data_IF_055214241943
#
_entry.id   IF_055214241943
#
_cell.length_a   1.000
_cell.length_b   1.000
_cell.length_c   1.000
_cell.angle_alpha   90.00
_cell.angle_beta   90.00
_cell.angle_gamma   90.00
#
_symmetry.space_group_name_H-M   'P 1'
#
loop_
_entity.id
_entity.type
_entity.pdbx_description
1 polymer ?
#
# COMPACT_ATOMS: atom_id res chain seq x y z
N UNK A 1 7.32 18.88 62.91
CA UNK A 1 5.25 18.51 62.58
C UNK A 1 5.40 18.48 60.82
N UNK A 2 5.44 17.10 60.12
CA UNK A 2 5.30 17.39 58.93
C UNK A 2 3.83 17.53 58.43
N UNK A 3 3.36 18.48 57.27
CA UNK A 3 2.37 18.91 57.00
C UNK A 3 1.43 17.51 56.97
N UNK A 4 0.11 17.84 56.98
CA UNK A 4 -1.03 16.97 56.78
C UNK A 4 -1.25 16.28 55.09
N UNK A 5 -1.22 15.01 54.45
CA UNK A 5 -0.82 14.35 53.51
C UNK A 5 -2.32 15.37 52.69
N UNK A 6 -2.18 16.23 51.67
CA UNK A 6 -3.14 16.72 50.73
C UNK A 6 -3.39 15.13 49.62
N UNK A 7 -4.84 15.16 50.24
CA UNK A 7 -5.85 14.31 49.63
C UNK A 7 -5.93 14.53 48.14
N UNK A 8 -6.49 16.09 47.75
CA UNK A 8 -6.75 16.66 46.52
C UNK A 8 -5.76 17.50 46.01
N UNK A 9 -5.68 17.43 44.46
CA UNK A 9 -5.01 17.96 43.45
C UNK A 9 -5.42 19.56 43.33
N UNK A 10 -4.49 20.41 44.20
CA UNK A 10 -5.31 21.44 43.93
C UNK A 10 -5.29 22.46 42.77
N UNK A 11 -4.26 21.87 41.70
CA UNK A 11 -4.50 22.64 39.97
C UNK A 11 -6.11 21.80 39.84
N UNK A 12 -6.32 20.63 39.80
CA UNK A 12 -8.02 19.94 39.74
C UNK A 12 -8.99 20.93 40.06
N UNK A 13 -8.47 21.01 41.45
CA UNK A 13 -10.02 21.97 42.55
C UNK A 13 -10.11 22.63 41.41
N UNK A 14 -8.84 23.91 41.15
CA UNK A 14 -9.46 25.03 40.56
C UNK A 14 -9.28 24.96 38.99
N UNK A 15 -9.63 24.04 38.13
CA UNK A 15 -9.79 23.12 37.01
C UNK A 15 -8.59 23.89 35.91
N UNK A 16 -7.67 23.94 36.23
CA UNK A 16 -6.54 24.37 35.71
C UNK A 16 -5.11 23.63 35.56
N UNK A 17 -4.32 24.14 34.16
CA UNK A 17 -3.08 23.10 34.15
C UNK A 17 -2.37 23.46 35.34
N UNK A 18 -1.14 22.53 35.69
CA UNK A 18 0.13 22.77 36.48
C UNK A 18 1.09 23.80 35.73
N UNK A 19 0.97 24.11 34.12
CA UNK A 19 1.48 25.03 33.74
C UNK A 19 1.07 26.57 33.56
N UNK A 20 -0.36 26.47 33.99
CA UNK A 20 -1.04 27.62 34.16
C UNK A 20 -0.81 29.35 34.55
N UNK A 21 -0.50 30.33 34.19
CA UNK A 21 -0.13 31.44 34.63
C UNK A 21 -1.15 31.96 35.55
N UNK A 22 -0.68 32.77 36.70
CA UNK A 22 -1.19 33.60 37.56
C UNK A 22 -2.86 34.06 37.07
N UNK A 23 -2.62 35.20 36.47
CA UNK A 23 -4.30 35.50 35.68
C UNK A 23 -5.23 34.15 35.20
N UNK A 24 -4.76 32.77 34.71
CA UNK A 24 -5.63 32.68 34.38
C UNK A 24 -6.03 31.43 35.61
N UNK A 25 -5.33 31.70 37.29
CA UNK A 25 -5.76 30.62 38.24
C UNK A 25 -6.66 31.58 38.81
N UNK A 26 -6.30 33.20 38.33
CA UNK A 26 -7.24 33.93 38.84
C UNK A 26 -9.06 33.75 38.23
N UNK A 27 -8.41 33.79 36.95
CA UNK A 27 -10.07 33.70 36.06
C UNK A 27 -10.74 32.44 36.71
N UNK A 28 -10.13 31.32 37.03
CA UNK A 28 -10.69 30.44 36.82
C UNK A 28 -11.33 29.94 38.96
N UNK A 29 -10.68 31.09 39.24
CA UNK A 29 -11.28 30.87 40.90
C UNK A 29 -12.12 32.14 41.16
N UNK A 30 -12.31 32.68 40.34
CA UNK A 30 -13.42 33.69 40.58
C UNK A 30 -14.77 33.22 39.65
N UNK A 31 -14.54 32.13 38.45
CA UNK A 31 -15.39 31.64 37.65
C UNK A 31 -16.28 30.45 39.01
N UNK A 32 -15.19 29.46 39.46
CA UNK A 32 -15.40 28.53 40.31
C UNK A 32 -16.39 28.78 42.18
N UNK A 33 -15.59 29.93 42.88
CA UNK A 33 -16.14 30.96 43.82
C UNK A 33 -17.91 31.03 43.45
N UNK A 34 -18.15 31.61 42.28
CA UNK A 34 -19.53 31.73 42.12
C UNK A 34 -20.61 30.58 42.05
N UNK A 35 -19.74 29.70 41.48
CA UNK A 35 -20.55 28.27 41.18
C UNK A 35 -20.53 27.42 43.12
N UNK A 36 -19.66 27.35 43.97
CA UNK A 36 -19.47 26.73 45.07
C UNK A 36 -19.67 27.33 46.39
N UNK A 37 -20.13 28.73 45.91
CA UNK A 37 -20.25 29.94 47.10
C UNK A 37 -21.81 29.22 47.83
N UNK A 38 -21.30 29.28 49.48
CA UNK A 38 -22.78 28.31 49.82
C UNK A 38 -23.67 29.25 50.44
N UNK A 39 -23.87 30.83 49.94
CA UNK A 39 -25.24 31.42 49.73
C UNK A 39 -26.16 30.89 48.56
N UNK A 40 -25.53 30.08 47.82
CA UNK A 40 -25.98 29.69 46.50
C UNK A 40 -26.36 28.83 45.93
N UNK A 41 -25.80 27.44 46.79
CA UNK A 41 -25.57 26.38 46.80
C UNK A 41 -26.16 26.02 47.83
N UNK A 42 -27.09 24.44 47.85
CA UNK A 42 -27.86 24.51 49.27
C UNK A 42 -27.40 22.94 49.28
N UNK A 43 -26.40 22.48 49.23
CA UNK A 43 -25.71 21.44 49.37
C UNK A 43 -24.96 21.44 50.15
N UNK A 44 -25.20 20.24 50.85
CA UNK A 44 -24.31 20.13 52.73
C UNK A 44 -22.95 19.79 52.82
N UNK A 45 -22.05 20.28 51.42
CA UNK A 45 -20.90 19.90 51.49
C UNK A 45 -20.07 21.29 50.75
N UNK A 46 -21.00 22.08 50.47
CA UNK A 46 -20.91 23.56 49.65
C UNK A 46 -19.89 24.38 50.52
N UNK A 47 -20.00 24.37 51.39
CA UNK A 47 -18.62 25.37 52.62
C UNK A 47 -17.39 24.30 52.29
N UNK A 48 -17.36 22.99 52.69
CA UNK A 48 -16.19 22.17 52.46
C UNK A 48 -15.15 22.82 51.46
N UNK A 49 -16.74 22.50 50.57
CA UNK A 49 -15.83 22.74 48.34
C UNK A 49 -15.18 24.27 48.49
N UNK A 50 -15.61 24.99 49.17
CA UNK A 50 -15.35 26.32 48.84
C UNK A 50 -14.05 26.61 49.57
N UNK A 51 -14.31 26.30 51.12
CA UNK A 51 -12.93 26.10 51.76
C UNK A 51 -11.98 25.59 51.05
N UNK A 52 -11.51 24.21 50.27
CA UNK A 52 -10.69 23.57 49.71
C UNK A 52 -10.55 25.07 48.49
N UNK A 53 -11.39 25.23 47.85
CA UNK A 53 -11.36 26.28 46.88
C UNK A 53 -10.63 27.28 46.85
N UNK A 54 -10.98 27.49 48.03
CA UNK A 54 -9.94 28.91 48.89
C UNK A 54 -8.77 28.95 48.92
N UNK A 55 -7.94 27.57 49.70
CA UNK A 55 -6.99 27.29 49.95
C UNK A 55 -6.22 26.86 48.98
N UNK A 56 -6.56 26.11 47.77
CA UNK A 56 -6.15 25.87 46.21
C UNK A 56 -5.70 27.05 45.97
N UNK A 57 -6.36 28.04 45.57
CA UNK A 57 -5.79 29.29 45.37
C UNK A 57 -4.90 30.10 45.99
N UNK A 58 -5.09 30.17 47.20
CA UNK A 58 -3.41 30.59 48.39
C UNK A 58 -2.73 30.08 48.23
N UNK A 59 -2.33 28.69 47.46
CA UNK A 59 -1.07 28.30 47.55
C UNK A 59 -1.27 28.35 46.05
N UNK A 60 -1.64 28.50 45.12
CA UNK A 60 -1.07 28.56 43.98
C UNK A 60 -1.14 30.06 43.01
N UNK A 61 -1.50 30.79 43.80
CA UNK A 61 -1.44 32.26 43.71
C UNK A 61 -0.10 32.58 44.01
N UNK A 62 0.54 32.18 45.25
CA UNK A 62 2.27 32.58 45.59
C UNK A 62 3.08 32.00 44.92
N UNK A 63 3.83 32.47 44.19
CA UNK A 63 4.72 31.42 43.37
C UNK A 63 5.96 30.64 44.26
N UNK A 64 5.86 30.80 45.51
CA UNK A 64 7.01 30.48 46.60
C UNK A 64 6.13 29.05 47.30
N UNK A 65 4.92 29.39 47.39
CA UNK A 65 3.80 28.29 48.07
C UNK A 65 3.90 27.55 47.37
N UNK A 66 3.43 27.69 45.71
CA UNK A 66 3.12 27.04 44.56
C UNK A 66 4.60 25.94 44.03
N UNK A 67 5.85 26.39 44.38
CA UNK A 67 6.68 25.57 44.14
C UNK A 67 7.03 25.10 45.23
N UNK A 68 6.85 25.25 46.73
CA UNK A 68 6.83 24.42 47.69
C UNK A 68 5.59 23.00 47.44
N UNK A 69 4.74 23.35 47.38
CA UNK A 69 3.37 22.54 47.03
C UNK A 69 3.92 21.46 45.75
N UNK A 70 4.68 21.89 44.53
CA UNK A 70 4.33 21.16 43.34
C UNK A 70 6.15 19.96 44.25
N UNK A 71 6.71 20.63 45.37
CA UNK A 71 7.85 19.66 45.32
C UNK A 71 7.74 19.00 46.32
N UNK A 72 6.53 19.16 47.43
CA UNK A 72 5.86 18.13 48.59
C UNK A 72 5.25 17.26 47.82
N UNK A 73 4.60 17.29 46.53
CA UNK A 73 3.37 16.36 45.83
C UNK A 73 4.01 15.66 44.58
N UNK A 74 5.19 15.71 44.57
CA UNK A 74 6.00 15.23 43.14
C UNK A 74 5.23 14.07 42.40
N UNK A 75 3.96 13.25 43.37
CA UNK A 75 3.02 12.37 42.24
C UNK A 75 1.82 12.73 41.46
N UNK A 76 1.86 13.75 41.54
CA UNK A 76 0.94 14.90 40.68
C UNK A 76 0.72 15.07 39.88
N UNK A 77 2.43 15.52 39.26
CA UNK A 77 3.27 15.33 38.15
C UNK A 77 3.25 14.28 37.32
N UNK A 78 3.22 13.08 37.84
CA UNK A 78 3.32 11.89 36.89
C UNK A 78 1.75 11.36 36.28
N UNK A 79 0.63 11.70 37.10
CA UNK A 79 -0.24 11.48 36.51
C UNK A 79 -1.11 12.46 35.52
N UNK A 80 -0.47 13.48 35.24
CA UNK A 80 -1.18 14.18 33.92
C UNK A 80 0.02 13.95 32.61
N UNK A 81 1.33 14.29 33.26
CA UNK A 81 2.60 13.90 32.20
C UNK A 81 1.95 12.49 31.57
N UNK A 82 1.52 11.73 31.91
CA UNK A 82 0.97 10.30 31.03
C UNK A 82 -0.34 10.64 30.07
N UNK A 83 -0.94 11.80 30.56
CA UNK A 83 -1.85 12.70 30.07
C UNK A 83 -2.17 13.44 28.76
N UNK A 84 -0.89 14.27 28.68
CA UNK A 84 -0.50 14.79 27.23
C UNK A 84 1.15 15.15 27.06
N UNK A 85 1.60 13.30 26.97
CA UNK A 85 2.92 13.34 27.06
C UNK A 85 2.98 12.12 25.95
N UNK A 86 2.27 11.60 24.48
CA UNK A 86 3.01 10.65 23.80
C UNK A 86 2.63 11.45 22.50
N UNK A 87 3.92 12.65 22.79
CA UNK A 87 4.50 12.73 21.21
C UNK A 87 5.65 12.07 20.72
N UNK A 88 5.46 11.00 19.79
CA UNK A 88 6.31 10.09 18.96
C UNK A 88 6.62 11.51 17.72
N UNK A 89 7.89 10.95 17.56
CA UNK A 89 8.38 11.91 16.79
C UNK A 89 7.29 12.43 15.63
N UNK A 90 7.39 13.42 15.47
CA UNK A 90 6.79 14.17 14.36
C UNK A 90 7.17 13.89 12.83
N UNK A 91 6.16 12.73 12.63
CA UNK A 91 5.81 12.51 10.81
C UNK A 91 4.99 13.65 10.57
N UNK A 92 4.67 14.44 9.51
CA UNK A 92 3.96 15.64 8.67
C UNK A 92 2.67 15.32 8.50
N UNK A 93 2.39 14.61 9.72
CA UNK A 93 0.49 14.03 9.56
C UNK A 93 -0.28 15.19 10.30
N UNK A 94 -0.04 16.23 10.98
CA UNK A 94 -0.83 16.51 11.99
C UNK A 94 -1.63 17.80 11.15
N UNK A 95 -1.04 18.34 10.12
CA UNK A 95 -1.52 19.35 9.07
C UNK A 95 -2.81 18.61 8.40
N UNK A 96 -2.87 17.66 8.18
CA UNK A 96 -3.83 16.67 7.25
C UNK A 96 -5.28 16.57 8.31
N UNK A 97 -4.65 15.82 9.45
CA UNK A 97 -6.11 15.67 10.30
C UNK A 97 -6.51 16.79 10.59
N UNK A 98 -6.14 18.18 11.03
CA UNK A 98 -6.79 19.30 11.20
C UNK A 98 -7.58 19.72 10.25
N UNK A 99 -7.00 19.62 8.82
CA UNK A 99 -7.88 19.86 7.53
C UNK A 99 -8.93 18.91 7.53
N UNK A 100 -8.75 17.98 7.49
CA UNK A 100 -10.04 17.28 7.76
C UNK A 100 -11.21 17.35 8.42
N UNK A 101 -10.52 17.67 9.93
CA UNK A 101 -11.75 18.33 10.57
C UNK A 101 -12.69 19.01 10.27
N UNK A 102 -11.66 20.10 9.85
CA UNK A 102 -12.26 21.74 9.21
C UNK A 102 -13.38 21.71 7.89
N UNK A 103 -12.66 20.48 7.15
CA UNK A 103 -13.71 19.94 5.90
C UNK A 103 -15.06 19.33 6.22
N UNK A 104 -14.79 18.55 6.81
CA UNK A 104 -16.11 17.90 7.73
C UNK A 104 -16.96 19.08 8.57
N UNK A 105 -16.34 20.21 9.12
CA UNK A 105 -17.33 20.78 10.16
C UNK A 105 -17.91 21.51 8.34
N UNK A 106 -17.02 21.91 7.52
CA UNK A 106 -17.40 22.98 6.04
C UNK A 106 -18.73 21.82 5.90
N UNK A 107 -18.46 20.75 5.81
CA UNK A 107 -19.48 19.98 4.62
C UNK A 107 -20.92 20.19 5.97
N UNK A 108 -20.65 19.96 7.33
CA UNK A 108 -21.73 19.70 8.01
C UNK A 108 -22.35 21.44 8.30
N UNK A 109 -21.57 22.19 7.67
CA UNK A 109 -22.39 23.13 8.22
C UNK A 109 -22.81 24.31 6.85
N UNK A 110 -22.60 22.92 5.36
CA UNK A 110 -23.56 23.14 4.09
C UNK A 110 -24.57 22.85 4.06
N UNK A 111 -24.62 21.48 4.92
CA UNK A 111 -25.72 20.57 5.01
C UNK A 111 -26.70 21.23 5.73
N UNK A 112 -26.07 21.76 7.16
CA UNK A 112 -27.53 22.98 7.85
C UNK A 112 -27.99 23.76 7.17
N UNK A 113 -26.41 24.60 6.07
CA UNK A 113 -27.40 25.70 5.53
C UNK A 113 -28.45 25.40 4.34
N UNK A 114 -28.16 24.31 3.50
CA UNK A 114 -29.20 23.69 2.93
C UNK A 114 -30.66 23.35 3.44
N UNK A 115 -30.49 22.90 4.84
CA UNK A 115 -31.83 22.24 5.69
C UNK A 115 -32.60 23.78 6.06
N UNK A 116 -31.79 24.72 6.63
CA UNK A 116 -32.35 25.86 6.85
C UNK A 116 -33.19 26.60 5.38
N UNK A 117 -32.07 26.53 4.29
CA UNK A 117 -32.87 27.35 3.40
C UNK A 117 -33.81 26.60 2.47
N UNK A 118 -34.21 25.33 2.69
CA UNK A 118 -35.32 24.00 2.63
C UNK A 118 -36.10 24.78 3.58
N UNK A 119 -36.28 25.07 4.74
CA UNK A 119 -37.53 25.16 5.90
C UNK A 119 -37.76 26.34 5.36
N UNK A 120 -37.44 27.47 4.94
CA UNK A 120 -37.50 29.07 4.83
C UNK A 120 -38.12 29.05 3.63
N UNK A 121 -38.01 28.17 2.72
CA UNK A 121 -38.68 27.69 1.50
C UNK A 121 -40.01 27.23 1.52
N UNK A 122 -40.05 26.14 1.92
CA UNK A 122 -41.55 25.93 2.87
C UNK A 122 -42.24 27.06 3.64
N UNK A 123 -41.99 27.82 4.28
CA UNK A 123 -42.76 28.65 5.21
C UNK A 123 -43.00 29.70 3.96
N UNK A 124 -41.64 30.34 3.39
CA UNK A 124 -41.97 30.86 2.13
C UNK A 124 -43.30 30.71 1.17
N UNK A 125 -43.28 29.58 0.52
CA UNK A 125 -44.33 28.78 -0.09
C UNK A 125 -45.72 28.81 0.31
N UNK A 126 -45.92 28.65 1.80
CA UNK A 126 -46.97 28.52 2.43
C UNK A 126 -47.84 29.93 2.39
N UNK A 127 -47.00 31.21 2.34
CA UNK A 127 -47.84 32.11 2.54
C UNK A 127 -47.66 32.63 1.03
N UNK A 128 -47.08 32.04 0.06
CA UNK A 128 -47.73 32.33 -1.06
C UNK A 128 -48.94 31.75 -1.59
N UNK A 129 -48.95 30.37 -1.44
CA UNK A 129 -49.99 29.12 -1.11
C UNK A 129 -51.12 29.95 -0.45
N UNK A 130 -51.06 30.28 0.27
CA UNK A 130 -52.56 31.05 1.12
C UNK A 130 -53.07 31.86 0.49
N UNK A 131 -52.11 32.79 0.25
CA UNK A 131 -52.58 34.37 -0.70
C UNK A 131 -53.26 34.33 -1.66
N UNK A 132 -52.67 33.16 -2.66
CA UNK A 132 -53.42 32.50 -3.57
C UNK A 132 -54.45 31.80 -3.60
N UNK A 133 -54.49 31.08 -2.73
CA UNK A 133 -55.76 30.50 -2.17
C UNK A 133 -56.74 31.49 -1.92
N UNK A 134 -56.16 32.35 -1.23
CA UNK A 134 -57.54 33.46 -0.67
C UNK A 134 -58.21 34.06 -1.62
N UNK A 135 -56.91 34.89 -2.64
CA UNK A 135 -57.52 35.84 -3.71
C UNK A 135 -58.45 34.51 -4.59
N UNK A 136 -58.42 32.95 -4.77
CA UNK A 136 -58.97 32.46 -5.70
C UNK A 136 -60.37 32.02 -5.06
N UNK A 137 -61.28 32.43 -3.63
CA UNK A 137 -61.69 32.41 -3.10
C UNK A 137 -62.94 33.33 -3.61
N UNK A 138 -62.17 34.39 -3.62
CA UNK A 138 -62.27 35.54 -4.03
C UNK A 138 -63.28 36.05 -5.47
N UNK A 139 -62.17 35.38 -6.27
CA UNK A 139 -62.30 34.60 -7.97
C UNK A 139 -63.40 34.11 -7.73
N UNK A 140 -64.10 33.02 -7.06
CA UNK A 140 -65.04 32.38 -7.32
C UNK A 140 -65.97 33.00 -6.77
N UNK A 141 -66.06 33.87 -5.49
CA UNK A 141 -67.41 34.26 -5.20
C UNK A 141 -67.60 35.33 -6.65
N UNK A 142 -66.98 35.87 -6.77
CA UNK A 142 -67.20 36.89 -7.89
C UNK A 142 -67.71 36.37 -9.46
N UNK A 143 -67.24 35.41 -9.35
CA UNK A 143 -67.67 34.25 -10.63
C UNK A 143 -69.64 34.17 -10.42
N UNK A 144 -69.53 33.39 -8.89
CA UNK A 144 -71.10 33.28 -8.74
C UNK A 144 -71.79 34.06 -8.90
N UNK A 145 -71.49 35.54 -8.37
CA UNK A 145 -72.40 36.53 -8.40
C UNK A 145 -72.61 37.38 -10.05
N UNK A 146 -71.65 37.25 -10.42
CA UNK A 146 -71.51 37.61 -11.82
C UNK A 146 -72.99 36.20 -12.40
N UNK A 147 -72.70 35.02 -12.01
CA UNK A 147 -74.14 33.79 -12.54
C UNK A 147 -75.09 34.09 -11.92
N UNK A 148 -75.07 34.75 -10.63
CA UNK A 148 -76.38 34.83 -10.02
C UNK A 148 -77.36 36.25 -10.82
N UNK A 149 -76.26 37.29 -11.09
CA UNK A 149 -76.78 38.53 -12.19
C UNK A 149 -77.01 38.28 -13.52
N UNK A 150 -76.96 36.99 -14.12
CA UNK A 150 -77.16 36.63 -15.54
C UNK A 150 -78.38 35.64 -15.21
N UNK A 151 -78.55 34.74 -14.06
CA UNK A 151 -79.47 34.04 -14.22
C UNK A 151 -80.95 34.44 -14.09
N UNK A 152 -80.70 36.19 -13.14
CA UNK A 152 -81.81 36.85 -12.80
C UNK A 152 -82.49 37.80 -13.89
N UNK A 153 -81.25 38.05 -15.32
CA UNK A 153 -81.72 38.68 -16.63
C UNK A 153 -82.14 37.23 -17.18
N UNK A 154 -81.64 36.50 -17.41
CA UNK A 154 -82.60 35.14 -18.11
C UNK A 154 -83.49 35.09 -17.62
N UNK A 155 -84.05 34.99 -16.94
CA UNK A 155 -85.45 34.90 -16.02
C UNK A 155 -86.21 35.94 -16.42
N UNK A 156 -85.96 36.99 -15.78
CA UNK A 156 -87.07 38.10 -16.40
C UNK A 156 -87.27 38.27 -18.27
N UNK A 157 -85.84 37.53 -19.14
CA UNK A 157 -86.01 37.42 -20.57
C UNK A 157 -86.67 36.29 -21.14
N UNK A 158 -86.96 35.35 -19.94
CA UNK A 158 -87.89 34.22 -20.37
C UNK A 158 -89.51 34.70 -19.93
N UNK A 159 -89.60 35.94 -18.68
CA UNK A 159 -90.54 35.44 -18.13
C UNK A 159 -91.05 36.56 -19.05
N UNK A 160 -91.00 37.94 -19.83
CA UNK A 160 -90.67 38.40 -20.59
C UNK A 160 -91.58 37.69 -22.33
N UNK A 161 -90.55 36.80 -22.84
CA UNK A 161 -90.74 36.16 -23.84
C UNK A 161 -91.57 35.03 -23.39
N UNK A 162 -92.61 34.58 -22.09
CA UNK A 162 -93.81 34.13 -22.01
C UNK A 162 -94.88 34.81 -22.33
N UNK A 163 -94.68 35.88 -21.97
CA UNK A 163 -96.04 37.16 -21.74
C UNK A 163 -95.84 37.04 -23.51
N UNK A 164 -95.09 37.66 -24.26
CA UNK A 164 -94.61 37.77 -25.05
C UNK A 164 -95.32 36.96 -26.42
N UNK A 165 -95.59 35.48 -25.84
CA UNK A 165 -95.74 33.87 -26.51
C UNK A 165 -97.34 34.57 -27.75
N UNK A 166 -97.11 33.45 -28.46
CA UNK A 166 -98.89 33.44 -29.27
C UNK A 166 -99.62 33.01 -28.74
N UNK A 167 -99.39 31.70 -27.76
CA UNK A 167 -100.69 31.37 -26.96
C UNK A 167 -100.81 32.47 -25.98
N UNK A 168 -100.54 33.32 -25.14
CA UNK A 168 -100.46 34.54 -24.13
C UNK A 168 -101.49 35.60 -24.85
N UNK A 169 -100.94 35.73 -26.65
CA UNK A 169 -102.14 36.67 -27.48
C UNK A 169 -103.16 35.84 -27.69
N UNK A 170 -103.24 34.70 -28.09
CA UNK A 170 -104.47 34.11 -28.14
C UNK A 170 -105.36 33.88 -26.91
N UNK A 171 -104.98 33.29 -25.47
CA UNK A 171 -105.88 33.75 -24.78
C UNK A 171 -106.49 34.79 -23.75
N UNK A 172 -105.82 35.60 -24.78
CA UNK A 172 -106.01 37.30 -24.10
C UNK A 172 -107.19 37.84 -23.33
N UNK A 173 -108.15 37.54 -24.53
CA UNK A 173 -109.71 38.07 -23.90
C UNK A 173 -110.12 37.65 -22.50
N UNK A 174 -109.86 36.42 -22.50
CA UNK A 174 -110.31 35.90 -21.09
C UNK A 174 -109.64 35.75 -20.03
N UNK A 175 -108.65 36.68 -19.75
CA UNK A 175 -107.85 37.40 -18.74
C UNK A 175 -107.39 37.99 -18.93
N UNK A 176 -107.70 39.10 -17.91
CA UNK A 176 -107.20 40.69 -17.86
C UNK A 176 -105.79 41.18 -17.78
N UNK A 177 -104.98 41.04 -19.26
CA UNK A 177 -103.66 41.37 -18.96
C UNK A 177 -103.07 42.47 -17.89
N UNK A 178 -102.79 42.65 -16.64
CA UNK A 178 -102.44 43.96 -16.43
C UNK A 178 -101.31 44.51 -17.49
N UNK A 179 -101.47 45.70 -17.74
CA UNK A 179 -100.62 46.62 -18.46
C UNK A 179 -100.19 46.94 -17.37
N UNK A 180 -99.11 46.96 -17.67
CA UNK A 180 -97.54 47.81 -16.63
C UNK A 180 -98.00 49.52 -17.14
N UNK A 181 -97.82 49.74 -15.79
CA UNK A 181 -97.84 51.33 -16.30
C UNK A 181 -96.61 51.73 -16.53
N UNK A 182 -96.88 53.35 -17.31
CA UNK A 182 -95.16 53.75 -17.62
C UNK A 182 -94.49 54.43 -16.97
N UNK A 183 -94.60 54.26 -15.30
CA UNK A 183 -93.87 54.17 -14.22
C UNK A 183 -93.03 53.12 -13.53
N UNK A 184 -93.79 52.05 -14.15
CA UNK A 184 -93.80 50.59 -13.75
C UNK A 184 -92.60 50.40 -14.82
N UNK A 185 -92.46 50.83 -15.81
CA UNK A 185 -91.70 50.39 -16.96
C UNK A 185 -90.34 50.71 -16.92
N UNK A 186 -90.63 52.19 -16.31
CA UNK A 186 -89.36 53.46 -16.06
C UNK A 186 -88.65 52.34 -15.10
N UNK A 187 -89.48 51.73 -13.84
CA UNK A 187 -88.84 51.67 -12.90
C UNK A 187 -88.02 50.39 -13.49
N UNK A 188 -88.44 49.08 -13.58
CA UNK A 188 -88.02 48.02 -14.61
C UNK A 188 -86.87 48.10 -15.30
N UNK A 189 -86.66 49.40 -16.16
CA UNK A 189 -85.37 49.65 -17.03
C UNK A 189 -84.63 49.61 -16.41
N UNK A 190 -84.47 50.55 -15.58
CA UNK A 190 -83.94 51.27 -14.33
C UNK A 190 -82.77 50.37 -13.82
N UNK A 191 -84.03 49.59 -13.02
CA UNK A 191 -83.28 48.32 -12.47
C UNK A 191 -81.93 47.22 -13.23
N UNK A 192 -82.46 46.84 -14.48
CA UNK A 192 -82.18 46.32 -15.38
C UNK A 192 -80.82 46.64 -15.54
N UNK A 193 -80.64 48.33 -16.01
CA UNK A 193 -79.46 49.04 -16.28
C UNK A 193 -78.51 49.17 -14.89
N UNK A 194 -79.08 49.52 -13.96
CA UNK A 194 -78.33 49.12 -12.42
C UNK A 194 -77.43 47.77 -12.63
N UNK A 195 -78.32 46.86 -12.31
CA UNK A 195 -77.62 45.39 -12.96
C UNK A 195 -76.67 45.00 -13.59
N UNK A 196 -77.01 45.63 -15.18
CA UNK A 196 -75.88 45.65 -15.98
C UNK A 196 -74.43 46.37 -15.53
N UNK A 197 -74.71 47.71 -14.91
CA UNK A 197 -73.80 48.65 -14.73
C UNK A 197 -73.11 47.46 -13.54
N UNK A 198 -73.81 46.95 -12.56
CA UNK A 198 -73.22 46.16 -11.33
C UNK A 198 -72.50 45.05 -12.01
N UNK A 199 -72.81 44.15 -12.83
CA UNK A 199 -71.96 43.05 -13.44
C UNK A 199 -70.86 43.35 -14.10
N UNK A 200 -70.99 44.72 -15.05
CA UNK A 200 -69.67 45.19 -15.72
C UNK A 200 -68.65 45.37 -14.73
N UNK A 201 -68.92 46.05 -13.57
CA UNK A 201 -68.32 46.43 -12.48
C UNK A 201 -67.49 45.02 -11.64
N UNK A 202 -68.22 44.28 -11.30
CA UNK A 202 -67.92 42.84 -11.00
C UNK A 202 -67.34 42.27 -12.04
N UNK A 203 -67.34 42.06 -13.05
CA UNK A 203 -66.32 41.88 -13.87
C UNK A 203 -65.17 42.56 -14.07
N UNK A 204 -64.97 43.22 -14.06
CA UNK A 204 -63.92 44.12 -13.84
C UNK A 204 -63.07 43.64 -13.04
N UNK A 205 -63.55 43.92 -11.53
CA UNK A 205 -62.93 43.50 -10.23
C UNK A 205 -62.19 42.05 -10.57
N UNK A 206 -63.47 41.34 -11.53
CA UNK A 206 -62.97 39.76 -11.89
C UNK A 206 -61.45 39.11 -12.33
N UNK A 207 -61.16 39.97 -13.22
CA UNK A 207 -60.45 39.97 -14.37
C UNK A 207 -59.13 40.28 -13.30
N UNK A 208 -59.46 41.64 -12.90
CA UNK A 208 -58.29 42.24 -11.68
C UNK A 208 -58.04 41.32 -10.80
N UNK A 209 -59.19 40.13 -10.11
CA UNK A 209 -58.81 39.56 -9.18
C UNK A 209 -57.47 38.13 -9.79
N UNK A 210 -58.21 37.64 -11.41
CA UNK A 210 -57.42 37.10 -11.80
C UNK A 210 -55.98 37.21 -12.11
N UNK A 211 -56.02 38.61 -12.37
CA UNK A 211 -54.85 39.32 -12.75
C UNK A 211 -53.40 38.74 -11.75
N UNK A 212 -54.45 39.21 -9.97
CA UNK A 212 -54.06 39.29 -8.76
C UNK A 212 -53.28 38.03 -8.51
N UNK A 213 -53.65 36.15 -9.11
CA UNK A 213 -53.77 35.61 -8.76
C UNK A 213 -52.48 34.64 -9.58
N UNK A 214 -52.22 35.19 -10.96
CA UNK A 214 -51.52 35.24 -11.95
C UNK A 214 -49.76 35.65 -11.64
N UNK A 215 -50.11 36.80 -10.86
CA UNK A 215 -48.73 37.51 -10.42
C UNK A 215 -48.04 36.69 -9.39
N UNK A 216 -49.28 36.81 -8.12
CA UNK A 216 -48.59 35.91 -7.14
C UNK A 216 -47.85 34.08 -7.36
N UNK A 217 -48.53 33.46 -8.40
CA UNK A 217 -48.20 32.59 -9.51
C UNK A 217 -46.46 32.56 -9.71
N UNK A 218 -46.25 33.37 -10.66
CA UNK A 218 -45.16 34.41 -11.14
C UNK A 218 -44.28 35.02 -9.86
N UNK A 219 -44.54 35.40 -8.99
CA UNK A 219 -43.97 35.29 -7.77
C UNK A 219 -43.25 34.21 -7.40
N UNK A 220 -44.43 33.61 -6.68
CA UNK A 220 -44.24 32.25 -5.99
C UNK A 220 -42.95 31.39 -6.74
N UNK A 221 -42.98 31.13 -8.43
CA UNK A 221 -41.91 30.48 -9.21
C UNK A 221 -40.87 31.35 -9.29
N UNK A 222 -40.80 32.32 -9.41
CA UNK A 222 -39.32 33.66 -9.14
C UNK A 222 -38.62 32.97 -7.51
N UNK A 223 -39.43 33.15 -6.84
CA UNK A 223 -38.55 32.96 -5.65
C UNK A 223 -38.89 31.30 -5.05
N UNK A 224 -39.01 30.28 -6.33
CA UNK A 224 -38.46 28.67 -6.18
C UNK A 224 -37.63 28.77 -6.82
N UNK A 225 -37.12 29.17 -8.26
CA UNK A 225 -36.24 29.61 -8.78
C UNK A 225 -34.78 30.03 -8.32
N UNK A 226 -34.91 30.93 -7.05
CA UNK A 226 -34.24 31.47 -6.00
C UNK A 226 -34.30 30.97 -5.39
N UNK A 227 -34.67 30.05 -4.75
CA UNK A 227 -34.55 28.76 -3.61
C UNK A 227 -33.49 27.63 -4.25
N UNK A 228 -33.81 27.22 -5.33
CA UNK A 228 -33.61 25.96 -5.71
C UNK A 228 -31.65 26.19 -6.55
N UNK A 229 -31.82 27.49 -7.16
CA UNK A 229 -30.20 28.17 -7.75
C UNK A 229 -29.32 28.27 -6.09
N UNK A 230 -29.84 28.84 -5.02
CA UNK A 230 -29.57 28.95 -4.00
C UNK A 230 -28.91 26.96 -3.33
N UNK A 231 -29.77 26.01 -3.02
CA UNK A 231 -29.34 25.10 -3.00
C UNK A 231 -28.25 24.48 -3.76
N UNK A 232 -28.94 24.58 -5.21
CA UNK A 232 -27.65 23.96 -6.15
C UNK A 232 -26.05 24.57 -6.05
N UNK A 233 -25.96 25.77 -5.79
CA UNK A 233 -24.39 26.36 -4.84
C UNK A 233 -24.40 25.50 -3.89
N UNK A 234 -24.93 25.54 -2.73
CA UNK A 234 -24.51 24.84 -1.65
C UNK A 234 -23.83 23.18 -2.33
N UNK A 235 -24.58 22.94 -3.04
CA UNK A 235 -24.25 20.82 -3.26
C UNK A 235 -22.89 21.32 -4.48
N UNK A 236 -22.63 22.20 -5.37
CA UNK A 236 -21.71 22.77 -5.96
C UNK A 236 -20.20 22.71 -5.04
N UNK A 237 -20.47 23.54 -4.16
CA UNK A 237 -19.39 24.08 -2.91
C UNK A 237 -19.54 22.02 -2.04
N UNK A 238 -20.51 21.88 -1.78
CA UNK A 238 -19.77 20.50 -1.28
C UNK A 238 -19.13 19.48 -2.17
N UNK A 239 -20.02 19.47 -3.34
CA UNK A 239 -18.81 18.59 -4.50
C UNK A 239 -17.22 18.86 -4.49
N UNK A 240 -17.36 20.15 -4.43
CA UNK A 240 -15.71 20.72 -4.54
C UNK A 240 -15.08 20.03 -3.42
N UNK A 241 -15.00 20.26 -2.55
CA UNK A 241 -14.63 19.78 -0.80
C UNK A 241 -14.66 17.91 -1.16
N UNK A 242 -15.45 17.40 -1.70
CA UNK A 242 -15.72 16.04 -1.42
C UNK A 242 -14.90 15.59 -2.50
N UNK A 243 -14.95 16.31 -3.45
CA UNK A 243 -13.54 15.91 -4.33
C UNK A 243 -12.03 16.16 -3.96
N UNK A 244 -12.15 17.28 -3.22
CA UNK A 244 -10.51 17.52 -2.53
C UNK A 244 -10.42 16.13 -1.51
N UNK A 245 -11.89 16.00 -1.33
CA UNK A 245 -11.21 14.71 0.31
C UNK A 245 -10.94 13.66 -0.38
N UNK A 246 -11.89 13.04 -1.71
CA UNK A 246 -11.19 12.07 -2.27
C UNK A 246 -9.63 12.25 -3.24
N UNK A 247 -9.57 12.47 -3.67
CA UNK A 247 -8.18 13.21 -4.22
C UNK A 247 -7.26 12.83 -2.89
N UNK A 248 -7.61 13.46 -1.82
CA UNK A 248 -6.18 13.52 -0.98
C UNK A 248 -6.29 11.99 -0.24
N UNK A 249 -7.31 11.27 -0.23
CA UNK A 249 -7.57 9.77 0.29
C UNK A 249 -7.15 8.95 -0.93
N UNK A 250 -7.40 8.92 -1.62
CA UNK A 250 -6.63 8.40 -2.97
C UNK A 250 -5.26 8.75 -3.76
N UNK A 251 -4.84 9.69 -3.28
CA UNK A 251 -3.60 9.80 -3.11
C UNK A 251 -2.54 9.17 -1.77
N UNK A 252 -2.88 8.76 -1.17
CA UNK A 252 -2.25 8.40 0.73
C UNK A 252 -2.94 6.86 0.37
N UNK A 253 -3.92 6.35 -0.20
CA UNK A 253 -3.98 5.18 -0.53
C UNK A 253 -2.84 4.80 -1.65
N UNK A 254 -2.66 5.47 -3.03
CA UNK A 254 -1.37 5.14 -3.72
C UNK A 254 -0.07 4.75 -2.79
N UNK A 255 0.31 6.41 -2.20
CA UNK A 255 1.59 5.76 -1.68
C UNK A 255 1.67 4.67 -0.34
N UNK A 256 0.59 4.04 0.54
CA UNK A 256 0.64 3.36 1.04
C UNK A 256 0.73 2.23 0.53
N UNK A 257 0.48 1.79 -0.74
CA UNK A 257 0.18 0.14 -1.81
C UNK A 257 1.91 0.65 -2.06
N UNK A 258 2.59 1.90 -2.63
CA UNK A 258 4.08 1.63 -2.92
C UNK A 258 4.90 1.71 -1.44
N UNK A 259 4.55 2.13 -0.34
CA UNK A 259 5.05 1.58 0.52
C UNK A 259 5.26 0.58 0.86
N UNK A 260 3.90 -0.93 1.12
CA UNK A 260 3.81 -1.94 1.04
C UNK A 260 4.36 -2.87 -0.23
N UNK A 261 4.68 -2.13 -1.29
CA UNK A 261 5.19 -3.12 -2.71
C UNK A 261 6.74 -2.86 -1.74
N UNK A 262 7.22 -1.39 -1.73
CA UNK A 262 8.98 -1.11 -1.54
C UNK A 262 9.22 -2.59 0.09
N UNK A 263 8.38 -2.48 1.10
CA UNK A 263 9.01 -3.26 2.18
C UNK A 263 8.60 -4.67 1.60
N UNK A 264 8.09 -5.19 0.76
CA UNK A 264 7.21 -6.46 -0.03
C UNK A 264 9.21 -6.83 -0.66
N UNK A 265 9.25 -6.10 -1.53
CA UNK A 265 10.80 -5.68 -2.20
C UNK A 265 12.18 -6.19 -1.31
N UNK A 266 12.02 -5.34 -0.42
CA UNK A 266 12.87 -5.47 0.43
C UNK A 266 12.84 -6.83 1.13
N UNK A 267 12.07 -6.96 1.82
CA UNK A 267 11.64 -8.72 2.47
C UNK A 267 12.11 -9.82 1.24
N UNK A 268 11.98 -9.24 -0.09
CA UNK A 268 12.42 -10.41 -0.40
C UNK A 268 13.73 -10.20 -1.03
N UNK A 269 14.45 -9.25 -1.47
CA UNK A 269 15.84 -9.20 -1.15
C UNK A 269 16.28 -9.93 -0.13
N UNK A 270 16.16 -9.14 1.28
CA UNK A 270 16.75 -9.99 2.27
C UNK A 270 16.78 -11.76 2.69
N UNK A 271 15.38 -11.99 1.98
CA UNK A 271 15.61 -13.08 1.71
C UNK A 271 16.47 -14.14 0.73
N UNK A 272 16.70 -13.52 0.18
CA UNK A 272 17.38 -13.94 -1.59
C UNK A 272 19.01 -13.58 -0.76
N UNK A 273 19.28 -12.48 -0.10
CA UNK A 273 20.76 -12.41 0.56
C UNK A 273 20.96 -13.25 1.68
N UNK A 274 20.07 -13.78 2.47
CA UNK A 274 19.87 -14.98 3.51
C UNK A 274 20.34 -16.45 2.88
N UNK A 275 19.85 -16.30 1.60
CA UNK A 275 19.63 -17.86 0.91
C UNK A 275 20.87 -17.72 0.06
N UNK A 276 21.26 -16.85 -0.08
CA UNK A 276 22.49 -16.60 -1.00
C UNK A 276 23.63 -16.81 -0.18
N UNK A 277 24.04 -16.14 1.23
CA UNK A 277 24.78 -16.72 2.20
C UNK A 277 24.60 -17.83 2.65
N UNK A 278 23.54 -18.51 2.83
CA UNK A 278 23.44 -20.32 3.09
C UNK A 278 24.15 -20.60 1.99
N UNK A 279 23.76 -20.95 1.13
CA UNK A 279 24.17 -21.35 -0.12
C UNK A 279 25.58 -21.54 -0.40
N UNK A 280 26.54 -20.30 -0.14
CA UNK A 280 27.49 -20.06 0.56
C UNK A 280 27.86 -20.77 0.90
N UNK A 281 28.02 -20.86 2.79
CA UNK A 281 28.15 -21.64 3.34
C UNK A 281 28.34 -23.05 3.13
N UNK A 282 27.20 -23.32 2.74
CA UNK A 282 26.92 -24.86 2.70
C UNK A 282 27.75 -25.23 1.46
N UNK A 283 28.21 -24.96 0.03
CA UNK A 283 28.92 -24.76 -0.83
C UNK A 283 30.34 -24.65 -0.15
N UNK A 284 31.09 -23.47 0.68
CA UNK A 284 31.97 -23.85 1.51
C UNK A 284 32.21 -24.96 2.32
N UNK A 285 31.43 -25.71 2.97
CA UNK A 285 31.42 -27.01 3.81
C UNK A 285 31.47 -28.18 3.12
N UNK A 286 31.12 -28.10 1.87
CA UNK A 286 31.33 -29.39 0.96
C UNK A 286 32.61 -29.06 0.30
N UNK A 287 33.17 -27.97 -0.11
CA UNK A 287 34.54 -27.69 -0.52
C UNK A 287 35.30 -28.70 0.41
N UNK A 288 35.28 -27.46 1.29
CA UNK A 288 36.07 -28.31 2.86
C UNK A 288 36.37 -29.87 2.98
N UNK A 289 35.09 -29.97 2.79
CA UNK A 289 35.15 -31.93 3.41
C UNK A 289 35.41 -32.39 2.14
N UNK A 290 35.61 -32.18 0.87
CA UNK A 290 35.93 -32.78 -0.55
C UNK A 290 37.88 -32.28 -0.51
N UNK A 291 38.09 -31.23 0.58
CA UNK A 291 39.69 -31.16 0.49
C UNK A 291 39.80 -32.16 1.25
N UNK A 292 39.31 -32.33 2.57
CA UNK A 292 39.56 -33.39 3.23
C UNK A 292 39.71 -34.66 2.80
N UNK A 293 38.66 -34.97 2.31
CA UNK A 293 38.91 -36.37 1.84
C UNK A 293 39.59 -36.50 1.15
N UNK A 294 40.25 -35.71 -0.45
CA UNK A 294 40.95 -35.73 -1.34
C UNK A 294 42.57 -35.96 -0.36
N UNK A 295 43.17 -35.08 0.96
CA UNK A 295 44.09 -35.02 1.40
C UNK A 295 44.21 -36.32 2.48
N UNK A 296 43.01 -37.07 2.90
CA UNK A 296 43.06 -38.34 3.30
C UNK A 296 43.12 -39.37 2.39
N UNK A 297 42.85 -39.42 1.35
CA UNK A 297 43.33 -40.14 0.44
C UNK A 297 44.33 -39.93 -0.11
N UNK A 298 45.23 -38.98 -0.32
CA UNK A 298 46.46 -39.08 -0.68
C UNK A 298 47.49 -39.32 0.19
N UNK A 299 47.37 -39.13 1.65
CA UNK A 299 47.81 -39.31 2.70
C UNK A 299 47.78 -41.34 2.53
N UNK A 300 47.07 -41.41 2.42
CA UNK A 300 46.67 -43.11 2.52
C UNK A 300 47.53 -43.43 1.20
N UNK A 301 47.60 -43.08 0.18
CA UNK A 301 48.19 -43.47 -1.07
C UNK A 301 49.92 -43.19 -0.70
N UNK A 302 50.46 -42.32 0.24
CA UNK A 302 51.72 -41.58 0.52
C UNK A 302 52.32 -43.04 1.18
N UNK A 303 51.03 -43.18 2.36
CA UNK A 303 51.84 -44.44 3.40
C UNK A 303 51.69 -45.65 2.50
N UNK A 304 51.11 -45.92 1.59
CA UNK A 304 50.92 -47.23 0.77
C UNK A 304 52.33 -47.21 -0.32
N UNK A 305 52.60 -46.16 -0.76
CA UNK A 305 54.03 -45.55 -1.45
C UNK A 305 54.93 -46.20 -0.66
N UNK A 306 54.70 -45.61 0.66
CA UNK A 306 56.14 -45.71 1.47
C UNK A 306 56.69 -46.82 2.07
N UNK A 307 55.42 -47.92 2.54
CA UNK A 307 55.48 -48.89 2.75
C UNK A 307 55.96 -50.18 1.59
N UNK A 308 55.67 -49.59 0.28
CA UNK A 308 56.11 -50.10 -0.81
C UNK A 308 57.55 -50.19 -1.24
N UNK A 309 58.02 -48.93 -0.87
CA UNK A 309 59.63 -48.20 -0.85
C UNK A 309 60.20 -49.50 0.18
N UNK A 310 59.55 -49.71 1.62
CA UNK A 310 60.53 -50.18 2.46
C UNK A 310 60.52 -51.70 1.99
N UNK A 311 59.49 -52.25 0.99
CA UNK A 311 59.16 -53.77 1.11
C UNK A 311 60.24 -53.85 0.16
N UNK A 312 60.57 -52.76 -1.27
CA UNK A 312 61.51 -52.81 -2.35
C UNK A 312 62.91 -53.05 -1.50
N UNK A 313 63.06 -51.96 -0.66
CA UNK A 313 64.08 -52.00 0.01
C UNK A 313 64.73 -53.06 0.81
N UNK A 314 64.02 -53.46 1.80
CA UNK A 314 63.88 -55.12 2.52
C UNK A 314 64.85 -55.82 1.06
N UNK A 315 63.93 -56.19 0.33
CA UNK A 315 63.85 -56.88 -0.66
C UNK A 315 65.51 -56.76 -1.62
N UNK A 316 65.96 -55.74 -1.63
CA UNK A 316 67.24 -55.72 -2.24
C UNK A 316 67.79 -55.62 -1.53
N UNK A 317 67.72 -55.47 0.05
CA UNK A 317 69.07 -55.62 1.09
C UNK A 317 69.16 -57.47 1.22
N UNK A 318 67.76 -57.70 1.36
CA UNK A 318 67.92 -59.61 1.05
C UNK A 318 68.36 -59.83 0.16
N UNK A 319 68.53 -59.24 -0.93
CA UNK A 319 69.08 -59.97 -2.72
C UNK A 319 70.57 -59.56 -2.70
N UNK A 320 71.21 -58.40 -1.77
CA UNK A 320 72.41 -57.83 -1.74
C UNK A 320 73.29 -59.46 -0.58
N UNK A 321 72.33 -59.52 0.85
CA UNK A 321 72.76 -60.45 1.34
C UNK A 321 72.55 -61.97 0.88
N UNK A 322 71.65 -62.29 -0.20
CA UNK A 322 72.00 -63.69 -0.97
C UNK A 322 72.87 -63.30 -1.49
N UNK A 323 73.40 -62.16 -2.19
CA UNK A 323 74.46 -61.97 -3.33
C UNK A 323 75.97 -62.67 -2.66
N UNK A 324 76.15 -61.76 -1.16
CA UNK A 324 77.03 -62.00 -0.43
C UNK A 324 77.31 -63.56 0.11
N UNK A 325 76.13 -63.69 0.27
CA UNK A 325 76.45 -65.15 0.60
C UNK A 325 76.58 -66.73 -0.44
N UNK A 326 76.25 -66.18 -1.84
CA UNK A 326 76.61 -66.91 -2.43
C UNK A 326 77.71 -66.43 -3.12
N UNK A 327 78.70 -65.67 -2.77
CA UNK A 327 80.23 -65.07 -2.63
C UNK A 327 80.82 -66.01 -1.66
N UNK A 328 80.50 -65.67 -0.68
CA UNK A 328 80.76 -66.67 0.46
C UNK A 328 80.94 -68.47 0.36
N UNK A 329 79.57 -68.72 -0.31
CA UNK A 329 79.58 -70.14 -0.36
C UNK A 329 80.51 -70.54 -1.73
N UNK A 330 80.82 -69.56 -2.55
CA UNK A 330 82.07 -69.33 -3.63
C UNK A 330 83.03 -69.42 -2.58
N UNK A 331 83.58 -68.62 -1.39
CA UNK A 331 84.62 -68.44 -0.91
C UNK A 331 85.43 -69.84 -0.02
N UNK A 332 84.33 -70.69 0.13
CA UNK A 332 84.57 -71.52 0.83
C UNK A 332 84.49 -73.25 0.39
N UNK A 333 84.31 -73.36 -0.91
CA UNK A 333 84.71 -75.05 -1.84
C UNK A 333 85.74 -74.34 -2.91
N UNK A 334 87.11 -74.65 -1.53
CA UNK A 334 88.11 -74.57 -2.65
C UNK A 334 88.24 -76.04 -2.67
N UNK A 335 87.87 -76.42 -3.45
CA UNK A 335 88.37 -78.32 -4.03
C UNK A 335 88.63 -77.72 -5.59
N UNK A 336 90.10 -77.72 -5.74
CA UNK A 336 90.57 -77.89 -7.31
C UNK A 336 89.64 -79.39 -7.89
N UNK A 337 89.44 -79.07 -9.27
CA UNK A 337 88.75 -79.68 -10.39
C UNK A 337 88.99 -78.92 -11.75
N UNK A 338 89.55 -79.54 -12.65
CA UNK A 338 89.91 -79.23 -14.13
C UNK A 338 89.31 -78.35 -14.78
N UNK A 339 89.64 -77.62 -16.15
CA UNK A 339 88.10 -76.46 -16.74
C UNK A 339 87.47 -76.93 -17.72
N UNK A 340 86.05 -76.35 -17.78
CA UNK A 340 85.73 -75.87 -19.01
C UNK A 340 84.96 -74.63 -19.39
N UNK A 341 85.79 -74.37 -20.38
CA UNK A 341 85.75 -73.18 -20.94
C UNK A 341 84.43 -72.63 -21.42
N UNK A 342 83.41 -71.37 -20.77
CA UNK A 342 82.63 -71.34 -21.76
C UNK A 342 82.71 -69.80 -21.95
N UNK A 343 82.95 -69.51 -23.30
CA UNK A 343 83.56 -68.83 -24.40
C UNK A 343 82.56 -66.99 -24.48
N UNK A 344 83.15 -66.11 -23.98
CA UNK A 344 82.58 -64.99 -24.51
C UNK A 344 83.17 -64.23 -24.98
N UNK A 345 82.98 -64.88 -26.81
CA UNK A 345 83.67 -64.60 -28.20
C UNK A 345 82.82 -63.44 -28.65
N UNK A 346 83.32 -62.10 -28.25
CA UNK A 346 82.86 -60.73 -28.92
C UNK A 346 83.13 -61.10 -30.81
N UNK A 347 81.91 -61.37 -31.34
CA UNK A 347 81.64 -61.91 -32.62
C UNK A 347 82.02 -60.80 -33.47
N UNK A 348 83.01 -60.05 -33.20
CA UNK A 348 83.62 -59.14 -34.43
C UNK A 348 84.30 -59.41 -35.20
N UNK A 349 84.39 -58.22 -36.36
CA UNK A 349 85.46 -59.03 -37.08
C UNK A 349 84.62 -59.36 -38.77
N UNK A 350 85.79 -59.60 -39.38
CA UNK A 350 85.55 -60.50 -41.09
C UNK A 350 85.88 -62.10 -40.81
N UNK A 351 84.49 -62.48 -41.35
CA UNK A 351 84.60 -64.25 -40.87
C UNK A 351 85.05 -65.29 -42.36
N UNK A 352 85.39 -65.61 -42.26
CA UNK A 352 85.98 -66.76 -43.43
C UNK A 352 84.82 -67.72 -44.30
N UNK A 353 85.08 -67.77 -44.83
CA UNK A 353 84.08 -68.61 -45.84
C UNK A 353 85.00 -70.42 -46.31
N UNK A 354 84.04 -71.24 -45.20
CA UNK A 354 83.99 -72.34 -45.52
C UNK A 354 83.10 -73.10 -46.68
N UNK A 355 83.89 -73.44 -47.86
CA UNK A 355 82.79 -74.29 -48.60
C UNK A 355 82.46 -76.02 -48.44
N UNK A 356 80.82 -75.73 -48.48
CA UNK A 356 80.29 -77.27 -48.33
C UNK A 356 79.16 -77.23 -47.93
N UNK A 357 78.15 -78.13 -48.14
CA UNK A 357 76.55 -78.49 -48.11
C UNK A 357 76.69 -78.92 -46.33
N UNK A 358 76.28 -77.67 -45.91
CA UNK A 358 75.88 -77.93 -44.53
C UNK A 358 74.98 -77.11 -43.97
N UNK A 359 74.06 -77.49 -43.24
CA UNK A 359 73.09 -77.06 -42.01
C UNK A 359 73.57 -76.00 -41.03
N UNK A 360 73.47 -74.62 -40.96
CA UNK A 360 72.95 -73.58 -40.33
C UNK A 360 72.83 -74.04 -38.58
N UNK A 361 74.14 -74.05 -37.96
CA UNK A 361 73.71 -74.37 -36.32
C UNK A 361 72.25 -73.59 -35.98
N UNK A 362 72.16 -72.72 -36.50
CA UNK A 362 71.41 -71.54 -35.59
C UNK A 362 69.75 -71.25 -36.46
N UNK A 363 69.83 -71.66 -38.11
CA UNK A 363 68.51 -71.75 -38.21
C UNK A 363 67.99 -73.18 -38.99
N UNK A 364 69.17 -73.68 -38.58
CA UNK A 364 68.86 -74.96 -39.47
C UNK A 364 68.96 -75.31 -40.77
N UNK A 365 68.42 -74.21 -41.83
CA UNK A 365 68.92 -74.47 -43.28
C UNK A 365 69.89 -74.80 -43.51
N UNK A 366 69.89 -75.70 -44.85
CA UNK A 366 71.05 -76.42 -45.36
C UNK A 366 71.84 -75.18 -46.42
N UNK A 367 72.90 -74.61 -46.51
CA UNK A 367 73.79 -73.59 -47.19
C UNK A 367 74.77 -74.42 -48.00
N UNK A 368 75.63 -74.20 -48.63
CA UNK A 368 76.27 -74.41 -49.60
C UNK A 368 77.88 -74.30 -48.80
N UNK A 369 77.86 -73.09 -47.98
CA UNK A 369 78.86 -72.24 -47.20
C UNK A 369 78.60 -71.84 -45.77
N UNK A 370 79.33 -71.98 -44.89
CA UNK A 370 79.26 -71.58 -43.76
C UNK A 370 80.62 -70.39 -43.47
N UNK A 371 80.22 -69.07 -42.90
CA UNK A 371 81.18 -68.39 -42.29
C UNK A 371 81.57 -68.60 -41.06
N UNK A 372 83.30 -68.72 -40.85
CA UNK A 372 83.71 -69.20 -39.46
C UNK A 372 84.21 -68.23 -38.34
N UNK A 373 84.23 -67.74 -37.77
CA UNK A 373 84.70 -66.76 -36.77
C UNK A 373 86.36 -67.08 -36.06
N UNK A 374 86.71 -65.95 -36.62
CA UNK A 374 88.36 -66.59 -36.14
C UNK A 374 88.55 -66.87 -34.78
N UNK A 375 87.98 -66.58 -34.10
CA UNK A 375 88.35 -66.08 -32.50
C UNK A 375 87.46 -67.58 -32.08
N UNK A 376 86.13 -67.86 -32.38
CA UNK A 376 85.94 -69.36 -32.00
C UNK A 376 84.90 -70.25 -32.69
N UNK A 377 85.13 -71.41 -32.45
CA UNK A 377 84.52 -72.38 -33.51
C UNK A 377 82.77 -72.27 -34.31
N UNK A 378 82.47 -70.65 -34.15
CA UNK A 378 81.15 -70.87 -34.44
C UNK A 378 81.09 -70.62 -35.86
N UNK A 379 80.02 -71.17 -36.66
CA UNK A 379 79.82 -71.05 -37.76
C UNK A 379 78.43 -70.80 -38.38
N UNK A 380 78.08 -69.85 -39.02
CA UNK A 380 76.78 -69.52 -39.26
C UNK A 380 76.60 -69.11 -40.70
N UNK A 381 75.55 -69.45 -41.31
CA UNK A 381 75.51 -68.57 -42.30
C UNK A 381 74.73 -67.19 -42.41
N UNK A 382 75.22 -66.47 -43.90
CA UNK A 382 75.56 -64.99 -43.84
C UNK A 382 74.07 -64.17 -42.99
N UNK A 383 72.98 -65.30 -43.13
CA UNK A 383 72.47 -64.08 -42.77
C UNK A 383 72.31 -64.14 -41.25
N UNK A 384 72.33 -65.41 -40.43
CA UNK A 384 72.46 -65.34 -39.08
C UNK A 384 73.41 -64.74 -38.51
N UNK A 385 74.85 -65.02 -39.13
CA UNK A 385 75.91 -64.32 -38.51
C UNK A 385 75.43 -62.46 -38.60
N UNK A 386 74.62 -61.90 -38.85
CA UNK A 386 74.50 -60.62 -38.98
C UNK A 386 73.44 -60.10 -37.82
N UNK A 387 72.90 -61.43 -36.85
CA UNK A 387 72.22 -61.30 -35.51
C UNK A 387 73.04 -61.32 -34.96
N UNK A 388 74.23 -62.28 -34.83
CA UNK A 388 75.32 -62.79 -34.00
C UNK A 388 76.10 -61.46 -33.24
N UNK A 389 76.01 -60.37 -34.09
CA UNK A 389 76.68 -58.93 -34.16
C UNK A 389 75.76 -58.16 -32.95
N UNK A 390 76.03 -57.06 -32.19
CA UNK A 390 75.64 -56.34 -30.94
C UNK A 390 75.58 -54.66 -31.97
N UNK A 391 73.76 -54.61 -31.92
CA UNK A 391 73.16 -53.50 -32.57
C UNK A 391 73.37 -52.08 -32.01
N UNK A 392 74.25 -51.22 -32.21
CA UNK A 392 74.82 -50.02 -31.18
C UNK A 392 73.06 -49.11 -31.84
N UNK A 393 72.56 -48.90 -30.50
CA UNK A 393 71.47 -47.81 -31.14
C UNK A 393 71.64 -46.36 -31.60
N UNK A 394 70.89 -46.15 -32.84
CA UNK A 394 70.38 -45.08 -33.71
C UNK A 394 70.32 -43.70 -32.34
N UNK A 395 70.76 -42.60 -32.81
CA UNK A 395 70.68 -41.43 -32.21
C UNK A 395 69.66 -40.69 -32.78
N UNK A 396 68.15 -40.95 -32.07
CA UNK A 396 67.19 -39.74 -32.39
C UNK A 396 67.40 -38.40 -31.60
N UNK A 397 67.36 -37.52 -32.85
CA UNK A 397 67.21 -36.41 -33.14
C UNK A 397 66.30 -35.87 -32.31
N UNK A 398 66.85 -34.31 -31.28
CA UNK A 398 65.86 -33.70 -30.88
C UNK A 398 64.78 -32.70 -31.70
N UNK A 399 63.36 -32.56 -31.32
CA UNK A 399 62.46 -31.47 -31.60
C UNK A 399 63.16 -30.07 -31.17
N UNK A 400 63.32 -28.87 -31.83
CA UNK A 400 63.28 -27.90 -31.77
C UNK A 400 62.01 -26.86 -31.03
N UNK A 401 62.60 -25.39 -30.19
CA UNK A 401 61.03 -25.62 -29.27
C UNK A 401 60.28 -24.39 -30.02
N UNK A 402 58.70 -24.11 -29.23
CA UNK A 402 57.68 -23.72 -29.72
C UNK A 402 58.30 -22.27 -30.28
N UNK A 403 56.93 -21.69 -31.12
CA UNK A 403 57.09 -20.35 -31.59
C UNK A 403 55.73 -19.58 -31.21
N UNK A 404 56.10 -19.09 -30.14
CA UNK A 404 54.67 -18.39 -29.94
C UNK A 404 54.81 -16.94 -30.11
N UNK A 405 53.55 -16.67 -31.46
CA UNK A 405 53.75 -15.51 -31.64
C UNK A 405 52.55 -14.53 -30.58
N UNK A 406 53.64 -13.16 -30.03
CA UNK A 406 53.00 -12.48 -29.03
C UNK A 406 53.35 -10.67 -30.02
N UNK A 407 52.43 -10.21 -30.04
CA UNK A 407 52.78 -8.39 -30.21
C UNK A 407 53.32 -8.11 -31.85
N UNK A 408 52.58 -7.57 -32.03
CA UNK A 408 52.94 -6.29 -33.17
C UNK A 408 51.82 -5.59 -33.54
N UNK A 409 51.65 -4.60 -34.09
CA UNK A 409 51.87 -3.44 -33.46
C UNK A 409 50.08 -1.93 -34.12
N UNK A 410 50.71 -1.01 -33.72
CA UNK A 410 50.28 0.03 -33.45
C UNK A 410 49.93 0.82 -34.79
N UNK A 411 48.36 1.79 -34.45
CA UNK A 411 48.28 3.06 -35.55
C UNK A 411 46.60 2.27 -36.48
#
# INVERSE_FOLDING_TARGET
MAPPPVTEDFYKVLEVSQTATLDQIIQSYRRQALKLHPDRNANHNATQAFQLLVRAYETLKDDAKRRDYDRVYPTIKKRQSASQGAQAPRSSTSSTESETLSETAQLAALAKSKQERVARWQTKKQVFDFRIQEIQKQVRRLELDIKTLESIAAAEAAAEAQKNSWGAWLLSPIYKRKVDTEVEKALKDREKQERRIEKDMKERRLETKKGDVREQESLLKKAKEEADAAIAADDKKKQVIESRRYARELRARQERERAQEEIRTKLRKQQQEEQDRWNKEVAEKIRRQQAAARAAEEARLAELRAAQAKRQEKAAEDLRKRAQAQRASFASTTTRNDPVQTSGCIHEGWWDKIHGRAPCPECYDVWNFLLECPGCPMQACPKCQSNLRPRLPRRQRTPSPEYSYADFDWD
#
